data_IF_628791475273
#
_entry.id   IF_628791475273
#
_cell.length_a   1.000
_cell.length_b   1.000
_cell.length_c   1.000
_cell.angle_alpha   90.00
_cell.angle_beta   90.00
_cell.angle_gamma   90.00
#
_symmetry.space_group_name_H-M   'P 1'
#
loop_
_entity.id
_entity.type
_entity.pdbx_description
1 polymer ?
#
# COMPACT_ATOMS: atom_id res chain seq x y z
N UNK A 1 -4.38 30.40 13.77
CA UNK A 1 -4.10 29.76 12.78
C UNK A 1 -5.51 28.89 13.06
N UNK A 2 -6.68 28.97 11.61
CA UNK A 2 -7.62 28.12 11.88
C UNK A 2 -7.32 26.53 12.14
N UNK A 3 -7.92 25.73 12.41
CA UNK A 3 -7.81 24.34 13.11
C UNK A 3 -7.79 23.33 11.59
N UNK A 4 -8.86 24.21 10.63
CA UNK A 4 -8.24 24.14 9.12
C UNK A 4 -7.04 23.56 8.65
N UNK A 5 -6.77 25.12 9.04
CA UNK A 5 -5.04 25.34 7.88
C UNK A 5 -4.16 24.44 8.87
N UNK A 6 -4.09 24.40 10.14
CA UNK A 6 -2.95 23.22 10.71
C UNK A 6 -3.14 22.15 10.19
N UNK A 7 -4.57 21.54 10.04
CA UNK A 7 -4.72 20.05 9.41
C UNK A 7 -4.20 19.98 7.92
N UNK A 8 -4.53 20.78 7.07
CA UNK A 8 -4.12 20.63 5.47
C UNK A 8 -2.54 20.78 5.95
N UNK A 9 -1.70 21.55 6.38
CA UNK A 9 -0.42 21.94 6.06
C UNK A 9 0.61 20.53 6.94
N UNK A 10 -0.30 19.73 7.72
CA UNK A 10 0.21 18.50 8.37
C UNK A 10 0.59 17.64 7.18
N UNK A 11 -1.04 17.08 6.77
CA UNK A 11 -1.12 16.15 5.79
C UNK A 11 -0.55 16.56 4.34
N UNK A 12 -0.30 17.90 3.94
CA UNK A 12 0.11 18.82 2.60
C UNK A 12 2.23 18.05 2.92
N UNK A 13 2.58 18.25 4.02
CA UNK A 13 4.13 18.13 4.70
C UNK A 13 4.38 16.68 4.51
N UNK A 14 3.46 15.97 4.95
CA UNK A 14 3.81 14.31 4.76
C UNK A 14 3.81 13.64 3.58
N UNK A 15 2.57 14.20 3.02
CA UNK A 15 2.60 13.87 1.44
C UNK A 15 3.66 14.60 0.23
N UNK A 16 4.09 15.48 0.73
CA UNK A 16 5.75 16.06 -0.38
C UNK A 16 7.07 15.21 0.40
N UNK A 17 6.78 14.85 1.62
CA UNK A 17 7.85 13.85 2.00
C UNK A 17 7.95 12.64 1.07
N UNK A 18 6.95 11.83 1.63
CA UNK A 18 6.56 10.87 0.15
C UNK A 18 7.11 11.03 -1.08
N UNK A 19 6.92 11.92 -1.66
CA UNK A 19 6.63 11.51 -2.84
C UNK A 19 8.46 12.45 -3.64
N UNK A 20 8.87 12.96 -2.50
CA UNK A 20 10.69 13.31 -2.49
C UNK A 20 11.02 12.03 -2.05
N UNK A 21 10.95 11.34 -1.35
CA UNK A 21 11.07 9.72 -0.84
C UNK A 21 10.96 8.37 -1.82
N UNK A 22 9.61 8.46 -2.13
CA UNK A 22 9.29 7.63 -3.41
C UNK A 22 8.65 8.51 -5.00
N UNK A 23 9.15 8.76 -4.98
CA UNK A 23 9.37 9.25 -7.04
C UNK A 23 7.91 8.47 -8.28
N UNK A 24 8.60 7.17 -8.06
CA UNK A 24 7.32 6.62 -8.25
C UNK A 24 5.77 6.59 -7.49
N UNK A 25 5.71 7.17 -6.70
CA UNK A 25 4.49 7.09 -5.89
C UNK A 25 4.15 8.36 -6.09
N UNK A 26 4.99 9.53 -6.30
CA UNK A 26 4.59 10.46 -6.69
C UNK A 26 3.80 10.75 -8.86
N UNK A 27 4.83 10.01 -9.39
CA UNK A 27 4.36 9.73 -10.60
C UNK A 27 3.47 9.40 -11.10
N UNK A 28 2.67 8.26 -9.75
CA UNK A 28 1.27 7.42 -10.29
C UNK A 28 0.36 8.37 -9.74
N UNK A 29 0.54 9.07 -8.61
CA UNK A 29 -0.64 9.61 -8.01
C UNK A 29 -0.78 10.87 -9.16
N UNK A 30 0.35 11.66 -9.58
CA UNK A 30 -0.07 12.41 -10.51
C UNK A 30 -0.89 11.86 -11.81
N UNK A 31 -0.71 10.50 -12.32
CA UNK A 31 -1.36 10.07 -13.55
C UNK A 31 -3.00 10.08 -12.96
N UNK A 32 -3.17 9.06 -11.35
CA UNK A 32 -4.66 8.98 -11.37
C UNK A 32 -5.03 10.49 -11.15
N UNK A 33 -4.65 11.59 -10.83
CA UNK A 33 -5.33 12.75 -10.27
C UNK A 33 -5.72 13.36 -12.05
N UNK A 34 -4.90 13.33 -12.99
CA UNK A 34 -5.27 13.60 -13.98
C UNK A 34 -6.06 13.26 -15.08
N UNK A 35 -6.60 12.00 -14.65
CA UNK A 35 -7.91 10.98 -15.50
C UNK A 35 -8.37 11.94 -16.50
N UNK A 36 -9.63 12.28 -15.90
CA UNK A 36 -10.81 12.92 -16.56
C UNK A 36 -10.77 14.28 -16.78
N UNK A 37 -9.49 15.26 -16.44
CA UNK A 37 -8.79 16.47 -17.13
C UNK A 37 -8.27 16.56 -17.99
N UNK A 38 -7.83 15.71 -18.63
CA UNK A 38 -6.84 15.67 -19.73
C UNK A 38 -7.89 14.89 -20.86
N UNK A 39 -7.81 15.61 -22.16
CA UNK A 39 -8.72 15.23 -23.10
C UNK A 39 -8.06 14.23 -23.99
N UNK A 40 -6.86 13.61 -24.16
CA UNK A 40 -6.14 12.21 -24.42
C UNK A 40 -6.61 11.56 -23.64
N UNK A 41 -7.30 10.91 -22.12
CA UNK A 41 -7.86 10.46 -21.61
C UNK A 41 -9.22 10.27 -21.64
N UNK A 42 -10.12 10.66 -22.55
CA UNK A 42 -11.55 11.21 -22.65
C UNK A 42 -11.97 9.65 -23.07
N UNK A 43 -11.29 9.03 -24.06
CA UNK A 43 -11.84 7.57 -24.35
C UNK A 43 -12.50 6.86 -23.02
N UNK A 44 -11.86 6.74 -21.57
CA UNK A 44 -11.92 5.96 -20.32
C UNK A 44 -13.11 6.93 -19.68
N UNK A 45 -13.11 8.05 -19.48
CA UNK A 45 -13.86 8.74 -18.88
C UNK A 45 -15.76 9.06 -19.09
N UNK A 46 -16.55 8.49 -18.29
CA UNK A 46 -18.07 8.74 -18.98
C UNK A 46 -18.27 9.88 -19.02
N UNK A 47 -17.74 11.49 -18.83
CA UNK A 47 -17.81 12.73 -19.49
C UNK A 47 -16.94 13.16 -20.15
N UNK A 48 -17.00 13.96 -20.76
CA UNK A 48 -15.77 15.02 -21.59
C UNK A 48 -15.51 15.80 -20.18
N UNK A 49 -14.26 16.47 -20.96
CA UNK A 49 -13.53 17.10 -19.77
C UNK A 49 -14.35 18.68 -19.01
N UNK A 50 -15.02 19.44 -20.15
CA UNK A 50 -15.46 20.59 -19.93
C UNK A 50 -16.32 20.20 -18.87
N UNK A 51 -17.46 19.05 -19.28
CA UNK A 51 -18.51 18.74 -18.09
C UNK A 51 -18.33 18.05 -16.83
N UNK A 52 -16.74 17.69 -16.75
CA UNK A 52 -15.76 16.90 -15.65
C UNK A 52 -15.04 18.40 -14.80
N UNK A 53 -14.97 19.59 -15.54
CA UNK A 53 -14.48 20.75 -15.06
C UNK A 53 -15.47 21.57 -14.24
N UNK A 54 -16.67 21.32 -14.79
CA UNK A 54 -17.75 21.83 -13.79
C UNK A 54 -18.65 21.02 -12.74
N UNK A 55 -18.22 19.53 -12.46
CA UNK A 55 -18.65 18.69 -11.10
C UNK A 55 -18.09 19.28 -9.92
N UNK A 56 -18.96 19.24 -9.14
CA UNK A 56 -18.20 18.94 -7.83
C UNK A 56 -17.22 17.98 -7.25
N UNK A 57 -16.51 18.42 -5.98
CA UNK A 57 -15.94 17.48 -6.13
C UNK A 57 -15.67 15.59 -5.63
N UNK A 58 -16.83 15.53 -5.24
CA UNK A 58 -17.54 13.89 -5.28
C UNK A 58 -17.68 13.43 -6.38
N UNK A 59 -18.08 14.12 -7.67
CA UNK A 59 -18.40 14.20 -9.11
C UNK A 59 -16.93 13.54 -9.83
N UNK A 60 -15.92 14.66 -9.21
CA UNK A 60 -14.70 14.64 -9.56
C UNK A 60 -13.81 13.32 -9.60
N UNK A 61 -13.98 13.28 -8.00
CA UNK A 61 -13.33 11.79 -7.47
C UNK A 61 -13.61 10.84 -8.57
N UNK A 62 -15.06 10.43 -7.96
CA UNK A 62 -15.97 9.06 -9.20
C UNK A 62 -15.80 9.35 -10.55
N UNK A 63 -15.48 9.83 -11.13
CA UNK A 63 -14.89 10.24 -12.21
C UNK A 63 -13.49 9.86 -12.60
N UNK A 64 -12.56 10.57 -12.14
CA UNK A 64 -11.54 9.92 -11.99
C UNK A 64 -11.16 8.74 -11.97
N UNK A 65 -11.81 7.93 -10.38
CA UNK A 65 -11.43 6.56 -9.82
C UNK A 65 -12.37 5.53 -11.26
N UNK A 66 -13.08 6.21 -11.97
CA UNK A 66 -13.89 5.09 -12.89
C UNK A 66 -12.90 5.20 -14.12
N UNK A 67 -12.85 6.53 -14.75
CA UNK A 67 -11.38 6.67 -15.80
C UNK A 67 -10.61 5.80 -15.93
N UNK A 68 -9.52 6.07 -14.40
CA UNK A 68 -8.45 5.09 -13.47
C UNK A 68 -8.56 3.41 -13.77
N UNK A 69 -9.82 3.26 -13.75
CA UNK A 69 -10.80 1.66 -13.47
C UNK A 69 -10.31 1.25 -14.88
N UNK A 70 -11.36 2.29 -15.62
CA UNK A 70 -11.43 1.67 -16.68
C UNK A 70 -9.93 2.00 -17.97
N UNK A 71 -9.04 2.50 -17.90
CA UNK A 71 -7.61 2.63 -18.25
C UNK A 71 -6.87 1.05 -17.94
N UNK A 72 -6.76 1.14 -16.68
CA UNK A 72 -6.51 -0.11 -16.24
C UNK A 72 -6.98 -1.71 -16.41
N UNK A 73 -8.28 -1.67 -16.94
CA UNK A 73 -8.55 -3.05 -17.16
C UNK A 73 -8.42 -2.66 -18.95
N UNK A 74 -8.21 -1.81 -19.85
CA UNK A 74 -7.79 -1.65 -20.92
C UNK A 74 -6.47 -1.90 -21.36
N UNK A 75 -5.12 -2.69 -20.29
CA UNK A 75 -4.10 -2.88 -20.29
C UNK A 75 -3.01 -1.79 -21.05
N UNK A 76 -3.74 -0.29 -20.36
CA UNK A 76 -2.85 0.77 -21.35
C UNK A 76 -1.87 0.79 -20.93
N UNK A 77 -0.46 1.28 -21.98
CA UNK A 77 0.73 1.04 -21.63
C UNK A 77 1.27 1.98 -20.35
N UNK A 78 0.58 3.17 -19.84
CA UNK A 78 0.71 4.21 -18.61
C UNK A 78 0.96 3.52 -17.45
N UNK A 79 0.17 2.28 -17.35
CA UNK A 79 -0.09 1.43 -16.34
C UNK A 79 0.58 -0.22 -16.49
N UNK A 80 1.66 -0.18 -17.87
CA UNK A 80 2.35 -1.54 -18.25
C UNK A 80 3.07 -2.16 -16.72
N UNK A 81 4.02 -1.59 -16.57
CA UNK A 81 4.66 -1.75 -15.32
C UNK A 81 4.18 -2.53 -13.98
N UNK A 82 2.84 -1.94 -13.81
CA UNK A 82 2.17 -2.33 -12.64
C UNK A 82 1.52 -3.57 -12.58
N UNK A 83 0.88 -3.79 -13.78
CA UNK A 83 -0.03 -4.89 -13.84
C UNK A 83 0.96 -6.26 -13.45
N UNK A 84 2.01 -6.30 -13.11
CA UNK A 84 2.81 -7.69 -12.94
C UNK A 84 2.78 -7.34 -10.88
N UNK A 85 2.66 -6.24 -10.09
CA UNK A 85 2.78 -5.46 -9.04
C UNK A 85 1.23 -5.19 -8.48
N UNK A 86 -0.13 -6.08 -9.04
CA UNK A 86 -1.44 -5.82 -8.90
C UNK A 86 -1.60 -5.43 -7.37
N UNK A 87 -0.81 -5.61 -5.80
CA UNK A 87 -0.94 -5.19 -5.06
C UNK A 87 -0.11 -3.93 -4.49
N UNK A 88 0.97 -3.83 -5.14
CA UNK A 88 1.23 -2.29 -5.18
C UNK A 88 0.62 -1.15 -5.76
N UNK A 89 -0.21 -1.69 -6.97
CA UNK A 89 -0.95 -0.73 -7.88
C UNK A 89 -1.83 -0.58 -7.05
N UNK A 90 -2.36 -1.13 -6.53
CA UNK A 90 -3.70 -1.06 -5.09
C UNK A 90 -3.50 -0.22 -4.16
N UNK A 91 -1.90 -0.45 -3.65
CA UNK A 91 -1.65 0.58 -2.52
C UNK A 91 -1.51 1.81 -2.73
N UNK A 92 -1.00 2.06 -3.61
CA UNK A 92 -1.25 3.60 -4.53
C UNK A 92 -2.12 4.40 -5.22
N UNK A 93 -3.00 3.05 -5.80
CA UNK A 93 -4.75 3.98 -5.81
C UNK A 93 -5.43 4.42 -5.00
N UNK A 94 -5.37 3.29 -3.61
CA UNK A 94 -5.85 3.44 -2.44
C UNK A 94 -5.49 5.28 -1.82
N UNK A 95 -4.00 5.30 -1.35
CA UNK A 95 -3.23 6.21 -0.92
C UNK A 95 -3.80 7.81 -1.72
N UNK A 96 -3.85 7.44 -3.02
CA UNK A 96 -4.26 8.60 -4.24
C UNK A 96 -5.70 9.03 -3.70
N UNK A 97 -6.70 8.11 -3.11
CA UNK A 97 -7.95 8.13 -3.16
C UNK A 97 -8.28 8.33 -1.84
N UNK A 98 -7.52 7.57 -0.89
CA UNK A 98 -7.69 8.35 0.58
C UNK A 98 -7.10 10.07 0.96
N UNK A 99 -6.16 10.10 0.17
CA UNK A 99 -6.09 11.21 0.42
C UNK A 99 -6.96 12.32 -0.35
N UNK A 100 -7.81 12.17 -1.03
CA UNK A 100 -8.38 12.90 -1.79
C UNK A 100 -9.57 13.02 -0.59
N UNK A 101 -9.96 11.87 0.01
CA UNK A 101 -11.36 11.66 0.62
C UNK A 101 -10.60 12.80 1.82
N UNK A 102 -9.30 12.86 2.24
CA UNK A 102 -9.31 13.16 3.67
C UNK A 102 -8.88 15.39 3.03
N UNK A 103 -8.56 15.45 2.06
CA UNK A 103 -8.12 16.92 1.66
C UNK A 103 -9.90 17.10 1.35
N UNK A 104 -10.95 16.63 0.79
CA UNK A 104 -12.20 17.47 1.00
C UNK A 104 -12.74 17.10 1.58
N UNK A 105 -12.54 16.44 2.83
CA UNK A 105 -13.18 15.99 4.44
C UNK A 105 -14.46 15.36 3.70
N UNK A 106 -14.47 14.40 2.90
CA UNK A 106 -15.61 13.72 2.73
C UNK A 106 -16.40 13.16 4.04
N UNK A 107 -17.70 12.71 4.13
CA UNK A 107 -18.47 11.85 4.69
C UNK A 107 -18.78 10.36 3.95
N UNK A 108 -19.58 9.50 4.86
CA UNK A 108 -19.65 8.64 4.46
C UNK A 108 -20.41 8.31 3.01
N UNK A 109 -21.37 8.50 3.47
CA UNK A 109 -22.62 9.54 2.42
C UNK A 109 -21.38 9.59 1.14
N UNK A 110 -20.77 10.92 0.66
CA UNK A 110 -20.20 11.19 0.09
C UNK A 110 -18.86 10.34 -1.03
N UNK A 111 -18.50 9.63 0.44
CA UNK A 111 -17.38 8.50 -0.11
C UNK A 111 -18.06 7.17 -0.35
N UNK A 112 -19.47 7.17 -0.09
CA UNK A 112 -20.49 5.98 -0.82
C UNK A 112 -20.51 6.57 -2.55
N UNK A 113 -20.70 7.83 -2.50
CA UNK A 113 -20.96 8.11 -4.07
C UNK A 113 -19.71 7.58 -4.90
N UNK A 114 -18.69 8.13 -4.45
CA UNK A 114 -17.19 8.08 -4.50
C UNK A 114 -17.39 6.63 -5.51
N UNK A 115 -17.23 5.84 -4.67
CA UNK A 115 -17.26 4.29 -5.02
C UNK A 115 -18.32 3.38 -5.97
N UNK A 116 -18.97 4.17 -5.82
CA UNK A 116 -20.08 3.71 -6.97
C UNK A 116 -19.86 3.12 -7.89
N UNK A 117 -20.47 1.66 -8.28
CA UNK A 117 -19.94 1.08 -9.68
C UNK A 117 -18.77 0.25 -9.67
N UNK A 118 -18.27 -0.17 -8.30
CA UNK A 118 -17.01 -1.16 -7.40
C UNK A 118 -17.80 -2.19 -6.99
N UNK A 119 -19.22 -2.38 -6.56
CA UNK A 119 -19.42 -3.11 -5.84
C UNK A 119 -19.59 -4.29 -6.67
N UNK A 120 -19.27 -5.81 -6.22
CA UNK A 120 -19.67 -6.67 -6.33
C UNK A 120 -19.99 -7.64 -4.93
N UNK A 121 -21.20 -7.98 -4.99
CA UNK A 121 -21.64 -8.76 -3.76
C UNK A 121 -21.82 -7.79 -2.63
N UNK A 122 -21.24 -8.23 -1.95
CA UNK A 122 -21.31 -7.54 -0.21
C UNK A 122 -20.03 -6.67 -0.70
N UNK A 123 -19.13 -6.37 -1.79
CA UNK A 123 -18.08 -5.75 -1.48
C UNK A 123 -17.20 -4.79 -2.17
N UNK A 124 -16.79 -4.31 -1.80
CA UNK A 124 -16.34 -2.84 -2.93
C UNK A 124 -15.10 -3.19 -2.99
N UNK A 125 -14.72 -3.62 -4.30
CA UNK A 125 -13.69 -3.80 -4.73
C UNK A 125 -13.38 -3.79 -6.74
N UNK A 126 -11.89 -3.73 -6.78
CA UNK A 126 -11.30 -3.44 -8.11
C UNK A 126 -10.45 -4.71 -8.21
N UNK A 127 -10.81 -5.12 -9.81
CA UNK A 127 -10.44 -6.53 -10.00
C UNK A 127 -8.90 -6.28 -10.84
N UNK A 128 -7.82 -6.23 -10.29
CA UNK A 128 -6.69 -6.62 -10.87
C UNK A 128 -5.75 -7.13 -11.73
N UNK A 129 -5.51 -7.38 -12.58
CA UNK A 129 -4.26 -8.17 -13.44
C UNK A 129 -4.39 -9.54 -12.95
N UNK A 130 -3.58 -10.28 -12.36
CA UNK A 130 -3.45 -11.86 -12.05
C UNK A 130 -4.62 -12.22 -10.94
N UNK A 131 -6.04 -11.71 -11.05
CA UNK A 131 -7.14 -11.90 -10.36
C UNK A 131 -6.99 -11.69 -9.09
N UNK A 132 -5.97 -10.50 -8.92
CA UNK A 132 -6.07 -9.94 -7.04
C UNK A 132 -7.28 -9.19 -7.21
N UNK A 133 -7.68 -8.97 -5.77
CA UNK A 133 -9.07 -8.03 -5.65
C UNK A 133 -8.38 -7.16 -4.58
N UNK A 134 -8.17 -5.82 -5.51
CA UNK A 134 -8.22 -5.01 -4.43
C UNK A 134 -9.36 -4.24 -3.61
N UNK A 135 -9.17 -4.52 -2.15
CA UNK A 135 -10.28 -4.33 -1.30
C UNK A 135 -10.47 -2.98 -1.01
N UNK A 136 -11.41 -2.31 -0.76
CA UNK A 136 -12.16 -0.76 -0.41
C UNK A 136 -12.98 -0.74 1.18
N UNK A 137 -12.57 -1.09 2.44
CA UNK A 137 -13.27 -2.17 3.07
C UNK A 137 -13.35 -1.18 4.36
N UNK A 138 -12.73 0.34 4.03
CA UNK A 138 -12.31 1.10 5.59
C UNK A 138 -13.14 2.47 4.37
N UNK A 139 -14.20 3.03 4.97
CA UNK A 139 -15.02 4.45 4.30
C UNK A 139 -15.09 5.46 5.31
N UNK A 140 -14.91 5.04 6.95
CA UNK A 140 -15.39 5.93 7.52
C UNK A 140 -14.21 6.75 7.52
N UNK A 141 -14.53 8.08 7.37
CA UNK A 141 -13.23 9.01 7.13
C UNK A 141 -12.12 9.28 8.08
N UNK A 142 -12.41 8.98 9.53
CA UNK A 142 -11.63 9.30 10.50
C UNK A 142 -10.74 7.72 10.46
N UNK A 143 -11.29 6.75 10.49
CA UNK A 143 -10.08 5.24 10.09
C UNK A 143 -9.53 5.71 8.45
N UNK A 144 -10.28 5.92 7.45
CA UNK A 144 -9.25 6.40 6.59
C UNK A 144 -8.06 7.42 6.82
N UNK A 145 -8.05 8.34 7.60
CA UNK A 145 -6.83 9.01 8.18
C UNK A 145 -5.80 7.84 9.55
N UNK A 146 -6.56 7.32 9.58
CA UNK A 146 -5.76 6.68 11.20
C UNK A 146 -4.74 5.19 9.81
N UNK A 147 -5.49 5.08 8.94
CA UNK A 147 -4.93 4.12 7.61
C UNK A 147 -4.09 4.52 6.97
N UNK A 148 -3.93 6.09 6.46
CA UNK A 148 -3.19 7.09 5.97
C UNK A 148 -2.13 7.12 6.07
N UNK A 149 -1.97 7.81 7.62
CA UNK A 149 -0.81 8.06 8.27
C UNK A 149 -0.07 6.88 8.81
N UNK A 150 -0.87 5.66 9.01
CA UNK A 150 0.49 4.49 8.93
C UNK A 150 0.50 4.32 7.19
N UNK A 151 0.23 3.93 6.01
CA UNK A 151 0.77 4.40 4.90
C UNK A 151 2.13 5.38 5.24
N UNK A 152 1.60 6.21 5.60
CA UNK A 152 3.00 7.26 5.21
C UNK A 152 3.66 7.29 6.13
N UNK A 153 3.77 6.84 7.16
CA UNK A 153 4.71 6.25 8.29
C UNK A 153 5.66 5.16 7.67
N UNK A 154 5.25 3.89 7.21
CA UNK A 154 5.57 2.59 6.99
C UNK A 154 6.15 2.78 5.59
N UNK A 155 5.75 4.08 4.76
CA UNK A 155 6.71 4.15 3.37
C UNK A 155 7.87 5.00 3.38
N UNK A 156 7.68 5.71 4.95
CA UNK A 156 8.55 6.03 4.86
C UNK A 156 9.68 5.51 6.17
N UNK A 157 9.39 4.41 7.02
CA UNK A 157 10.15 3.55 7.41
C UNK A 157 11.67 3.28 7.30
N UNK A 158 12.20 2.97 7.90
CA UNK A 158 13.89 2.78 7.81
C UNK A 158 14.09 1.35 8.67
N UNK A 159 14.06 0.00 8.31
CA UNK A 159 13.91 -0.63 9.25
C UNK A 159 15.57 -1.52 10.15
N UNK A 160 16.31 -0.24 9.59
CA UNK A 160 17.34 -0.60 10.68
C UNK A 160 17.77 0.58 11.33
N UNK A 161 17.12 2.00 10.99
CA UNK A 161 17.23 2.97 12.02
C UNK A 161 15.96 2.63 12.84
N UNK A 162 14.75 1.71 12.36
CA UNK A 162 13.94 1.70 13.20
C UNK A 162 13.10 3.47 13.33
N UNK A 163 13.09 3.60 12.46
CA UNK A 163 12.28 5.35 12.28
C UNK A 163 12.05 5.71 11.18
N UNK A 164 10.70 6.30 11.41
CA UNK A 164 10.55 7.17 10.07
C UNK A 164 11.06 8.26 9.48
N UNK A 165 10.88 8.62 8.43
CA UNK A 165 11.82 9.79 8.18
C UNK A 165 10.89 11.17 8.28
N UNK A 166 9.15 10.79 8.68
CA UNK A 166 8.12 11.98 9.04
C UNK A 166 8.43 11.57 10.59
N UNK A 167 9.40 10.88 11.26
CA UNK A 167 8.69 10.52 12.96
C UNK A 167 8.40 12.23 13.59
N UNK A 168 9.50 12.95 13.42
CA UNK A 168 9.38 14.36 14.08
C UNK A 168 8.26 15.24 13.97
N UNK A 169 7.78 15.31 12.74
CA UNK A 169 6.60 16.14 12.00
C UNK A 169 5.31 15.10 13.18
N UNK A 170 5.36 13.43 13.25
CA UNK A 170 4.47 13.27 13.86
C UNK A 170 4.20 13.36 15.13
N UNK A 171 5.48 13.42 15.90
CA UNK A 171 5.89 13.75 17.11
C UNK A 171 5.41 15.01 17.96
N UNK A 172 5.61 16.04 16.62
CA UNK A 172 4.85 17.54 17.40
C UNK A 172 3.53 17.91 16.71
N UNK A 173 2.60 16.33 16.45
CA UNK A 173 1.09 16.61 16.12
C UNK A 173 0.50 15.89 16.79
N UNK A 174 -1.25 15.90 16.83
CA UNK A 174 -2.42 15.08 17.35
C UNK A 174 -2.35 13.99 17.31
N UNK A 175 -1.10 13.56 16.10
CA UNK A 175 -1.59 11.93 15.26
C UNK A 175 -0.54 11.16 16.20
N UNK A 176 0.37 11.95 17.11
CA UNK A 176 1.02 10.41 17.87
C UNK A 176 0.31 9.41 18.20
N UNK A 177 -0.39 9.99 18.87
CA UNK A 177 -1.67 8.58 19.41
C UNK A 177 -1.99 7.78 18.52
N UNK A 178 -2.33 8.55 17.77
CA UNK A 178 -3.17 7.68 16.17
C UNK A 178 -2.49 6.60 16.15
N UNK A 179 -1.18 7.08 15.52
CA UNK A 179 -0.05 6.47 14.88
C UNK A 179 0.50 5.28 16.38
N UNK A 180 0.91 5.23 17.11
CA UNK A 180 1.00 4.32 18.10
C UNK A 180 0.13 2.92 18.37
N UNK A 181 -1.40 3.84 18.26
CA UNK A 181 -2.23 2.27 18.18
C UNK A 181 -2.36 1.83 17.23
N UNK A 182 -2.08 2.57 15.77
CA UNK A 182 -2.35 1.83 14.32
C UNK A 182 -0.65 0.61 14.50
N UNK A 183 0.27 0.99 15.41
CA UNK A 183 1.39 0.24 15.21
C UNK A 183 1.30 -0.97 16.05
N UNK A 184 0.37 -0.69 17.21
CA UNK A 184 0.14 -1.81 17.99
C UNK A 184 -0.58 -2.86 17.44
N UNK A 185 -1.94 -2.21 16.53
CA UNK A 185 -2.94 -2.90 16.10
C UNK A 185 -1.92 -4.11 15.19
N UNK A 186 -0.85 -3.42 14.24
CA UNK A 186 -0.65 -3.79 13.43
C UNK A 186 0.48 -5.21 13.72
N UNK A 187 1.13 -4.57 14.90
CA UNK A 187 2.18 -5.98 15.90
C UNK A 187 1.42 -6.63 16.35
N UNK A 188 0.10 -6.49 16.54
CA UNK A 188 -0.67 -7.73 17.45
C UNK A 188 -1.89 -8.16 16.13
N UNK A 189 -1.51 -8.10 14.68
CA UNK A 189 -1.98 -8.39 13.41
C UNK A 189 -2.54 -9.92 13.78
N UNK A 190 -1.88 -10.43 13.96
CA UNK A 190 -2.51 -12.04 14.11
C UNK A 190 -3.41 -12.28 14.89
N UNK A 191 -3.25 -11.71 16.35
CA UNK A 191 -4.56 -11.73 17.02
C UNK A 191 -5.93 -10.94 16.82
N UNK A 192 -5.19 -9.63 16.43
CA UNK A 192 -6.58 -8.68 16.10
C UNK A 192 -7.50 -9.14 14.61
N UNK A 193 -6.53 -9.86 14.07
CA UNK A 193 -7.19 -10.23 12.32
C UNK A 193 -7.19 -11.59 12.48
N UNK A 194 -7.59 -12.64 13.69
CA UNK A 194 -8.33 -13.70 13.76
C UNK A 194 -9.53 -13.76 13.67
N UNK A 195 -10.28 -12.43 13.98
CA UNK A 195 -11.52 -12.10 13.54
C UNK A 195 -11.82 -11.44 11.84
N UNK A 196 -11.72 -12.29 10.89
CA UNK A 196 -11.86 -11.39 9.83
C UNK A 196 -12.68 -10.27 9.44
N UNK A 197 -13.54 -10.00 10.78
CA UNK A 197 -14.35 -8.72 10.74
C UNK A 197 -13.83 -7.56 10.26
N UNK A 198 -12.36 -7.36 11.23
CA UNK A 198 -11.35 -6.25 11.71
C UNK A 198 -11.31 -5.63 10.67
N UNK A 199 -11.64 -4.79 10.30
CA UNK A 199 -11.38 -3.46 9.01
C UNK A 199 -10.16 -2.93 8.49
N UNK A 200 -9.01 -3.30 9.60
CA UNK A 200 -7.69 -2.62 8.69
C UNK A 200 -7.25 -3.95 8.12
N UNK A 201 -7.42 -5.26 8.56
CA UNK A 201 -6.69 -6.47 8.66
C UNK A 201 -6.50 -6.45 7.11
N UNK A 202 -7.19 -6.17 5.88
CA UNK A 202 -6.61 -6.41 4.51
C UNK A 202 -5.35 -5.70 4.65
N UNK A 203 -5.92 -4.31 4.81
CA UNK A 203 -4.50 -3.38 4.73
C UNK A 203 -3.31 -3.47 5.08
N UNK A 204 -3.10 -4.45 6.72
CA UNK A 204 -2.03 -4.88 7.52
C UNK A 204 -1.53 -5.84 6.41
N UNK A 205 -2.35 -6.97 5.95
CA UNK A 205 -1.44 -8.08 5.19
C UNK A 205 -1.04 -7.61 3.81
N UNK A 206 -1.63 -6.43 2.98
CA UNK A 206 -1.25 -6.05 2.18
C UNK A 206 0.45 -5.01 2.20
N UNK A 207 0.55 -4.54 3.24
CA UNK A 207 1.56 -3.36 3.73
C UNK A 207 2.85 -4.97 4.06
N UNK A 208 2.84 -5.77 4.91
CA UNK A 208 3.44 -6.98 5.46
C UNK A 208 3.95 -7.53 3.62
N UNK A 209 3.02 -7.47 2.97
CA UNK A 209 3.66 -7.82 1.45
C UNK A 209 4.73 -7.14 0.65
N UNK A 210 4.10 -6.00 1.08
CA UNK A 210 5.00 -4.69 0.17
C UNK A 210 6.05 -4.27 0.70
N UNK A 211 6.19 -4.10 2.00
CA UNK A 211 7.14 -3.42 2.88
C UNK A 211 8.18 -4.34 3.32
N UNK A 212 7.67 -5.75 3.80
CA UNK A 212 8.42 -6.92 4.40
C UNK A 212 8.82 -6.76 5.64
N UNK A 213 8.11 -5.68 6.94
CA UNK A 213 8.08 -5.29 7.76
C UNK A 213 7.48 -5.99 8.31
N UNK A 214 7.67 -7.16 9.40
CA UNK A 214 7.57 -7.88 10.18
C UNK A 214 6.70 -7.36 11.63
N UNK A 215 7.91 -6.29 12.45
CA UNK A 215 7.15 -5.93 13.71
C UNK A 215 7.84 -4.14 13.27
N UNK A 216 6.78 -3.03 14.13
CA UNK A 216 7.33 -1.92 14.07
C UNK A 216 7.49 -1.47 15.66
N UNK A 217 8.19 0.00 15.41
CA UNK A 217 8.56 0.28 16.82
C UNK A 217 7.59 1.11 17.22
N UNK A 218 7.08 1.58 18.01
CA UNK A 218 6.42 2.69 18.70
C UNK A 218 7.14 3.93 18.53
N UNK A 219 6.53 5.04 17.82
CA UNK A 219 7.05 6.12 17.71
C UNK A 219 7.65 6.43 18.73
N UNK A 220 8.92 7.06 18.27
CA UNK A 220 10.18 7.39 19.18
C UNK A 220 9.78 9.23 18.99
N UNK A 221 9.84 10.05 20.12
CA UNK A 221 10.22 11.48 20.01
C UNK A 221 10.92 11.92 21.17
N UNK A 222 11.61 12.65 21.04
CA UNK A 222 13.10 13.11 21.68
C UNK A 222 12.41 14.14 22.75
N UNK A 223 11.70 14.52 23.07
CA UNK A 223 10.95 14.68 23.97
C UNK A 223 10.16 13.74 25.01
N UNK A 224 10.50 12.56 25.29
CA UNK A 224 10.49 11.26 25.86
C UNK A 224 11.96 10.88 26.55
N UNK A 225 12.14 11.05 28.07
CA UNK A 225 13.17 10.92 28.46
C UNK A 225 14.03 9.66 28.12
N UNK A 226 15.05 9.72 28.24
CA UNK A 226 15.86 8.92 27.27
C UNK A 226 15.84 7.07 28.07
N UNK A 227 15.09 6.98 29.47
CA UNK A 227 14.71 5.55 29.72
C UNK A 227 13.71 4.81 29.25
N UNK A 228 12.37 5.92 28.88
CA UNK A 228 12.11 5.32 27.51
C UNK A 228 11.96 4.86 26.12
N UNK A 229 13.18 5.38 25.92
CA UNK A 229 14.11 5.46 24.29
C UNK A 229 14.74 4.19 24.28
N UNK A 230 15.14 3.25 25.23
CA UNK A 230 16.23 2.07 25.48
C UNK A 230 14.86 1.10 25.66
N UNK A 231 13.61 0.96 26.33
CA UNK A 231 12.69 -0.09 26.77
C UNK A 231 11.80 -0.42 25.57
N UNK A 232 12.03 0.97 24.98
CA UNK A 232 10.87 0.84 23.33
C UNK A 232 11.85 0.27 21.83
N UNK A 233 13.25 0.13 22.35
CA UNK A 233 14.21 -0.05 21.42
C UNK A 233 14.46 -1.82 21.93
N UNK A 234 14.36 -2.06 22.96
CA UNK A 234 14.56 -3.64 23.54
C UNK A 234 13.35 -4.81 23.10
N UNK A 235 12.28 -3.81 23.45
CA UNK A 235 10.91 -4.48 23.15
C UNK A 235 11.07 -5.10 21.66
N UNK A 236 11.37 -4.05 20.94
CA UNK A 236 11.51 -4.13 18.93
C UNK A 236 12.35 -5.44 18.81
N UNK A 237 13.44 -5.38 19.64
CA UNK A 237 14.83 -5.91 18.85
C UNK A 237 14.74 -7.25 18.75
N UNK A 238 14.03 -7.85 19.75
CA UNK A 238 13.59 -9.01 19.70
C UNK A 238 13.39 -10.13 19.17
N UNK A 239 12.49 -9.49 18.10
CA UNK A 239 12.21 -10.25 16.87
C UNK A 239 12.94 -10.77 15.62
N UNK A 240 14.30 -10.51 15.93
CA UNK A 240 15.33 -11.09 14.97
C UNK A 240 16.56 -12.01 15.24
N UNK A 241 16.38 -11.99 16.59
CA UNK A 241 17.30 -12.73 17.16
C UNK A 241 17.28 -14.53 17.95
N UNK A 242 16.03 -14.71 17.28
CA UNK A 242 16.11 -16.31 16.49
C UNK A 242 16.70 -16.42 15.42
N UNK A 243 17.56 -16.35 14.77
CA UNK A 243 18.30 -17.25 14.05
C UNK A 243 19.90 -17.82 13.93
N UNK A 244 20.67 -17.19 15.81
CA UNK A 244 21.92 -17.93 15.48
C UNK A 244 22.66 -18.43 16.74
N UNK A 245 22.27 -19.68 16.88
CA UNK A 245 23.04 -20.32 17.30
C UNK A 245 23.79 -21.62 16.61
N UNK A 246 24.70 -22.30 16.39
CA UNK A 246 26.07 -22.63 15.61
C UNK A 246 25.78 -22.67 14.13
N UNK A 247 27.12 -22.69 13.74
CA UNK A 247 28.31 -22.97 14.64
C UNK A 247 29.61 -22.24 14.27
N UNK A 248 30.86 -21.75 14.61
CA UNK A 248 31.90 -21.01 14.22
C UNK A 248 32.59 -21.76 13.44
N UNK A 249 33.10 -21.75 12.35
CA UNK A 249 34.66 -22.20 12.36
C UNK A 249 35.38 -20.73 11.15
N UNK A 250 36.75 -20.43 11.34
CA UNK A 250 37.41 -19.22 10.76
C UNK A 250 37.66 -18.89 9.44
N UNK A 251 37.60 -17.92 9.24
CA UNK A 251 38.72 -17.58 8.48
C UNK A 251 39.13 -17.65 6.54
N UNK A 252 39.63 -16.51 5.87
CA UNK A 252 39.39 -15.49 5.82
C UNK A 252 39.19 -15.87 3.82
N UNK A 253 38.67 -14.20 3.49
CA UNK A 253 39.67 -14.01 1.44
C UNK A 253 38.18 -13.70 0.54
N UNK A 254 37.70 -12.67 0.17
CA UNK A 254 37.58 -12.69 -1.22
C UNK A 254 36.30 -11.95 -1.14
N UNK A 255 35.99 -11.01 -1.91
CA UNK A 255 35.18 -10.15 -2.89
C UNK A 255 35.01 -10.92 -3.92
N UNK A 256 33.18 -10.49 -4.24
CA UNK A 256 32.96 -9.83 -5.28
C UNK A 256 31.70 -10.52 -5.99
N UNK A 257 30.96 -10.12 -6.48
CA UNK A 257 29.31 -10.03 -6.76
C UNK A 257 29.25 -11.62 -7.88
N UNK A 258 27.97 -12.49 -7.70
CA UNK A 258 27.00 -12.28 -8.60
C UNK A 258 25.87 -13.24 -8.54
N UNK A 259 24.38 -12.79 -8.65
CA UNK A 259 23.36 -13.83 -8.55
C UNK A 259 23.04 -14.66 -9.60
N UNK A 260 23.72 -16.10 -8.93
CA UNK A 260 22.68 -16.88 -10.07
C UNK A 260 22.00 -17.77 -9.24
N UNK A 261 20.61 -17.95 -10.03
CA UNK A 261 19.76 -19.01 -10.08
C UNK A 261 20.13 -20.26 -9.56
N UNK A 262 19.35 -21.18 -9.16
CA UNK A 262 19.49 -22.29 -8.82
C UNK A 262 18.79 -23.02 -9.88
N UNK A 263 19.23 -23.61 -10.74
CA UNK A 263 19.05 -24.92 -11.27
C UNK A 263 18.90 -26.65 -10.30
N UNK A 264 17.04 -26.85 -10.60
CA UNK A 264 17.48 -28.10 -9.62
C UNK A 264 17.24 -28.95 -10.19
N UNK A 265 18.43 -29.85 -9.91
CA UNK A 265 18.86 -31.17 -10.49
C UNK A 265 18.31 -32.47 -10.32
N UNK A 266 18.56 -33.40 -10.94
CA UNK A 266 17.56 -34.33 -11.58
C UNK A 266 17.91 -35.65 -10.36
N UNK A 267 16.13 -36.70 -10.76
CA UNK A 267 16.51 -38.16 -10.29
C UNK A 267 15.13 -38.34 -10.35
N UNK A 268 14.70 -39.20 -10.99
CA UNK A 268 14.94 -40.91 -11.45
C UNK A 268 13.77 -40.95 -12.99
N UNK A 269 14.60 -41.94 -13.84
CA UNK A 269 13.67 -42.52 -15.04
C UNK A 269 13.19 -43.46 -14.82
N UNK A 270 11.99 -43.69 -15.52
CA UNK A 270 11.29 -44.94 -15.88
C UNK A 270 11.08 -44.72 -17.58
N UNK A 271 11.46 -45.41 -18.22
CA UNK A 271 11.19 -45.64 -19.59
C UNK A 271 9.81 -46.00 -19.76
N UNK A 272 9.34 -45.31 -20.97
CA UNK A 272 8.22 -46.12 -21.54
C UNK A 272 8.67 -45.93 -23.05
N UNK A 273 8.42 -46.96 -23.34
CA UNK A 273 9.06 -47.13 -25.04
C UNK A 273 6.81 -47.07 -25.78
N UNK A 274 6.88 -46.37 -26.97
CA UNK A 274 5.82 -45.64 -27.02
C UNK A 274 5.49 -46.51 -28.30
N UNK A 275 4.97 -47.68 -28.13
CA UNK A 275 4.53 -48.21 -29.54
C UNK A 275 3.40 -47.76 -30.42
N UNK A 276 3.10 -46.94 -31.51
CA UNK A 276 2.47 -46.35 -32.28
C UNK A 276 1.36 -47.65 -33.09
N UNK A 277 0.00 -47.59 -32.50
CA UNK A 277 -1.10 -47.94 -33.26
C UNK A 277 -1.41 -47.63 -34.29
N UNK A 278 -2.56 -47.66 -35.35
CA UNK A 278 -3.07 -46.44 -36.33
C UNK A 278 -4.08 -46.52 -36.05
N UNK A 279 -5.10 -46.02 -35.35
CA UNK A 279 -6.56 -45.59 -35.78
C UNK A 279 -7.35 -46.36 -37.39
N UNK A 280 -8.21 -46.67 -37.11
CA UNK A 280 -9.08 -47.49 -37.98
C UNK A 280 -10.34 -46.50 -38.37
N UNK A 281 -10.28 -46.16 -39.64
CA UNK A 281 -11.77 -45.03 -40.33
C UNK A 281 -13.06 -46.27 -39.72
N UNK A 282 -14.18 -45.49 -39.11
CA UNK A 282 -15.60 -46.09 -39.66
C UNK A 282 -16.72 -45.11 -39.09
#
# INVERSE_FOLDING_TARGET
>A
MSPDTEYFEFWNSIKDNNFTKNETLGDIYAKLEKMCSEDKNKNYCIIDSDQYNDCDNVKKLHHNLYGNRIKYESTDNEFTTLYNYPIKFCNYLKYWLYDKIIFNMFDESEITKVLVGLEKGDKIQLVMGNSYRCIFDILILEKIKMIKLFYDYLGNYDVTQKKSSINDKICNSKYKTTLNNMISLYNDRNTYCANQSNEYCNEFKEYKEIYMVKKLCKLQCNNEGYHILEEALSVCSEADSLSQHSSKQDSPGGKLDRYTTPVRGENNSVEITMTVIPTPLT
#
